data_IF_761062906179
#
_entry.id   IF_761062906179
#
_cell.length_a   1.000
_cell.length_b   1.000
_cell.length_c   1.000
_cell.angle_alpha   90.00
_cell.angle_beta   90.00
_cell.angle_gamma   90.00
#
_symmetry.space_group_name_H-M   'P 1'
#
loop_
_entity.id
_entity.type
_entity.pdbx_description
1 polymer ?
#
# COMPACT_ATOMS: atom_id res chain seq x y z
N UNK A 1 -17.64 26.59 -22.45
CA UNK A 1 -18.18 27.28 -21.07
C UNK A 1 -17.37 27.15 -19.95
N UNK A 2 -16.66 26.59 -19.69
CA UNK A 2 -15.51 27.15 -18.45
C UNK A 2 -14.81 27.34 -17.88
N UNK A 3 -14.56 28.74 -18.48
CA UNK A 3 -13.29 29.38 -18.56
C UNK A 3 -13.72 30.98 -18.14
N UNK A 4 -15.22 31.27 -18.65
CA UNK A 4 -15.16 32.91 -17.87
C UNK A 4 -15.28 32.75 -16.29
N UNK A 5 -15.61 31.74 -15.99
CA UNK A 5 -16.24 31.31 -14.33
C UNK A 5 -14.70 31.57 -13.35
N UNK A 6 -13.37 31.67 -13.30
CA UNK A 6 -12.12 31.74 -12.87
C UNK A 6 -11.71 32.98 -12.56
N UNK A 7 -12.08 34.32 -13.56
CA UNK A 7 -11.89 35.64 -13.05
C UNK A 7 -12.65 35.95 -12.00
N UNK A 8 -13.82 35.50 -11.97
CA UNK A 8 -15.34 36.25 -10.65
C UNK A 8 -14.92 35.92 -9.62
N UNK A 9 -14.64 33.88 -9.78
CA UNK A 9 -14.12 33.56 -8.53
C UNK A 9 -13.09 34.02 -7.57
N UNK A 10 -11.80 34.15 -8.84
CA UNK A 10 -10.29 34.70 -7.97
C UNK A 10 -10.66 36.57 -7.72
N UNK A 11 -11.52 37.42 -8.22
CA UNK A 11 -12.36 38.26 -7.45
C UNK A 11 -12.97 38.13 -6.16
N UNK A 12 -13.50 37.56 -6.31
CA UNK A 12 -14.04 37.58 -4.61
C UNK A 12 -13.59 36.55 -4.04
N UNK A 13 -12.26 36.10 -4.16
CA UNK A 13 -10.86 35.85 -3.14
C UNK A 13 -10.32 36.40 -2.63
N UNK A 14 -10.21 37.50 -3.71
CA UNK A 14 -9.32 38.63 -3.51
C UNK A 14 -9.79 39.29 -2.52
N UNK A 15 -11.42 39.52 -2.52
CA UNK A 15 -12.56 40.64 -1.97
C UNK A 15 -12.36 39.67 -0.32
N UNK A 16 -12.05 38.45 -0.51
CA UNK A 16 -12.25 37.97 0.84
C UNK A 16 -11.28 39.09 2.21
N UNK A 17 -11.74 39.28 3.16
CA UNK A 17 -11.25 39.95 3.92
C UNK A 17 -9.63 39.76 4.51
N UNK A 18 -8.66 41.21 4.32
CA UNK A 18 -7.52 40.82 5.56
C UNK A 18 -7.24 39.71 6.25
N UNK A 19 -8.42 39.89 7.13
CA UNK A 19 -8.95 38.69 8.30
C UNK A 19 -8.76 37.41 7.82
N UNK A 20 -8.41 37.14 6.60
CA UNK A 20 -7.98 35.85 6.14
C UNK A 20 -6.37 35.16 5.67
N UNK A 21 -5.72 36.64 5.65
CA UNK A 21 -4.11 36.37 4.99
C UNK A 21 -3.34 37.06 6.11
N UNK A 22 -4.05 37.98 7.34
CA UNK A 22 -3.16 39.01 7.40
C UNK A 22 -2.57 38.55 9.32
N UNK A 23 -3.45 37.77 9.60
CA UNK A 23 -3.35 37.29 11.19
C UNK A 23 -4.03 36.21 11.93
N UNK A 24 -4.76 35.25 10.95
CA UNK A 24 -5.05 34.35 11.55
C UNK A 24 -4.16 32.97 11.90
N UNK A 25 -4.12 32.29 12.78
CA UNK A 25 -3.26 31.10 12.55
C UNK A 25 -4.50 29.96 12.72
N UNK A 26 -5.96 30.68 12.54
CA UNK A 26 -6.58 29.12 12.48
C UNK A 26 -6.32 28.15 11.81
N UNK A 27 -6.73 26.95 12.05
CA UNK A 27 -6.61 25.47 11.26
C UNK A 27 -7.12 25.79 9.74
N UNK A 28 -8.45 26.61 9.60
CA UNK A 28 -9.02 26.87 8.62
C UNK A 28 -8.87 27.20 7.63
N UNK A 29 -7.95 28.65 8.01
CA UNK A 29 -7.35 30.18 7.00
C UNK A 29 -5.94 29.39 7.01
N UNK A 30 -5.08 28.53 7.86
CA UNK A 30 -4.30 27.81 6.60
C UNK A 30 -4.02 26.47 6.08
N UNK A 31 -4.99 26.09 6.00
CA UNK A 31 -5.76 24.59 4.84
C UNK A 31 -5.90 25.98 4.00
N UNK A 32 -7.20 27.18 3.69
CA UNK A 32 -7.37 27.85 2.48
C UNK A 32 -5.94 28.82 1.82
N UNK A 33 -5.43 28.87 2.83
CA UNK A 33 -3.73 29.53 2.26
C UNK A 33 -3.13 28.28 1.72
N UNK A 34 -3.31 27.24 1.96
CA UNK A 34 -2.39 26.28 1.39
C UNK A 34 -2.95 25.98 -0.16
N UNK A 35 -4.43 26.07 -0.23
CA UNK A 35 -5.10 25.67 -1.13
C UNK A 35 -5.05 26.07 -2.41
N UNK A 36 -5.43 27.43 -1.54
CA UNK A 36 -5.16 28.97 -2.37
C UNK A 36 -3.86 29.54 -3.49
N UNK A 37 -2.71 28.86 -2.72
CA UNK A 37 -1.29 29.04 -3.04
C UNK A 37 -0.90 27.78 -3.94
N UNK A 38 -1.36 26.88 -3.82
CA UNK A 38 -1.00 25.35 -4.90
C UNK A 38 -2.30 25.45 -5.61
N UNK A 39 -3.22 26.05 -6.19
CA UNK A 39 -4.53 26.14 -7.07
C UNK A 39 -4.10 27.13 -7.84
N UNK A 40 -3.62 28.13 -7.32
CA UNK A 40 -3.85 29.50 -8.28
C UNK A 40 -2.41 30.38 -7.78
N UNK A 41 -1.06 29.86 -7.99
CA UNK A 41 -0.09 30.57 -7.49
C UNK A 41 -0.24 31.82 -8.04
N UNK A 42 0.19 32.15 -8.82
CA UNK A 42 0.16 33.18 -9.84
C UNK A 42 -0.97 34.57 -9.64
N UNK A 43 -1.67 34.21 -8.55
CA UNK A 43 -3.11 34.86 -7.83
C UNK A 43 -2.57 35.53 -6.79
N UNK A 44 -1.67 34.35 -5.56
CA UNK A 44 -1.27 34.11 -4.41
C UNK A 44 0.05 34.21 -4.24
N UNK A 45 0.84 34.84 -4.81
CA UNK A 45 2.44 34.56 -4.94
C UNK A 45 3.05 35.16 -3.50
N UNK A 46 1.95 35.72 -2.58
CA UNK A 46 2.45 35.89 -1.34
C UNK A 46 2.29 34.65 -0.17
N UNK A 47 2.06 33.77 -0.67
CA UNK A 47 1.50 32.29 0.29
C UNK A 47 2.78 31.65 0.43
N UNK A 48 3.22 31.48 1.62
CA UNK A 48 4.08 30.61 2.21
C UNK A 48 3.46 29.16 2.31
N UNK A 49 3.55 28.51 1.52
CA UNK A 49 3.04 27.22 1.39
C UNK A 49 3.66 26.13 2.41
N UNK A 50 4.96 26.08 2.42
CA UNK A 50 5.85 25.41 3.23
C UNK A 50 5.41 26.08 4.91
N UNK A 51 5.20 27.20 4.96
CA UNK A 51 5.57 27.26 6.58
C UNK A 51 3.53 27.43 6.96
N UNK A 52 2.88 27.47 5.91
CA UNK A 52 1.38 27.45 6.03
C UNK A 52 1.55 25.71 6.26
N UNK A 53 1.81 24.99 5.70
CA UNK A 53 2.11 23.21 6.00
C UNK A 53 2.34 22.82 7.09
N UNK A 54 3.46 23.62 7.73
CA UNK A 54 4.10 23.48 8.90
C UNK A 54 3.18 23.68 9.99
N UNK A 55 2.57 24.86 10.24
CA UNK A 55 1.64 25.08 11.45
C UNK A 55 0.78 24.63 11.29
N UNK A 56 -0.23 24.04 10.37
CA UNK A 56 -1.01 23.22 10.20
C UNK A 56 -1.14 21.81 10.95
N UNK A 57 0.39 21.51 10.63
CA UNK A 57 0.46 20.05 10.90
C UNK A 57 0.01 19.74 12.61
N UNK A 58 0.84 21.33 13.18
CA UNK A 58 0.99 21.31 14.74
C UNK A 58 -0.64 21.31 15.61
N UNK A 59 -1.56 21.87 14.54
CA UNK A 59 -2.72 21.93 14.79
C UNK A 59 -3.65 20.77 15.57
N UNK A 60 -3.21 19.31 14.40
CA UNK A 60 -3.55 18.35 14.66
C UNK A 60 -5.66 18.47 14.08
N UNK A 61 -5.47 19.48 13.69
CA UNK A 61 -6.77 19.89 12.61
C UNK A 61 -7.17 19.18 11.50
N UNK A 62 -8.32 18.29 11.36
CA UNK A 62 -8.76 17.53 10.35
C UNK A 62 -9.64 18.15 9.69
N UNK A 63 -9.50 18.92 8.35
CA UNK A 63 -9.83 19.23 7.13
C UNK A 63 -10.72 18.87 6.59
N UNK A 64 -12.60 18.38 6.56
CA UNK A 64 -13.24 17.38 6.11
C UNK A 64 -13.41 17.50 4.22
N UNK A 65 -12.95 18.74 4.07
CA UNK A 65 -12.85 19.16 2.23
C UNK A 65 -11.09 18.78 1.70
N UNK A 66 -10.28 18.13 3.24
CA UNK A 66 -8.93 18.03 2.13
C UNK A 66 -8.81 17.28 1.57
N UNK A 67 -9.64 16.63 0.98
CA UNK A 67 -9.26 15.43 -0.25
C UNK A 67 -9.56 16.03 -1.58
N UNK A 68 -10.65 17.49 -1.56
CA UNK A 68 -10.36 17.89 -3.03
C UNK A 68 -8.85 18.46 -3.00
N UNK A 69 -8.25 18.96 -2.44
CA UNK A 69 -6.60 19.49 -2.40
C UNK A 69 -5.43 18.87 -2.74
N UNK A 70 -5.67 17.20 -1.95
CA UNK A 70 -5.26 15.97 -1.41
C UNK A 70 -3.92 15.62 -2.70
N UNK A 71 -4.72 16.13 -4.04
CA UNK A 71 -3.47 15.59 -5.06
C UNK A 71 -2.37 16.31 -5.34
N UNK A 72 -2.63 17.60 -4.98
CA UNK A 72 -1.69 19.26 -5.68
C UNK A 72 -0.84 19.02 -3.99
N UNK A 73 -1.65 19.02 -2.82
CA UNK A 73 -1.03 18.95 -1.61
C UNK A 73 0.13 17.25 -1.73
N UNK A 74 -0.12 16.53 -2.02
CA UNK A 74 0.79 15.57 -1.87
C UNK A 74 1.95 15.65 -3.13
N UNK A 75 1.62 16.16 -4.35
CA UNK A 75 2.46 16.31 -5.65
C UNK A 75 3.40 17.59 -4.94
N UNK A 76 3.12 18.34 -4.24
CA UNK A 76 3.54 19.71 -3.71
C UNK A 76 5.13 18.58 -3.13
N UNK A 77 5.05 17.92 -2.73
CA UNK A 77 6.18 16.58 -2.52
C UNK A 77 6.61 17.43 -1.30
N UNK A 78 6.84 18.45 -0.49
CA UNK A 78 7.45 18.98 0.97
C UNK A 78 7.16 17.51 2.34
N UNK A 79 8.40 17.45 3.05
CA UNK A 79 7.91 16.77 3.99
C UNK A 79 6.80 17.21 4.75
N UNK A 80 6.13 18.31 4.51
CA UNK A 80 4.75 18.82 5.51
C UNK A 80 3.90 18.54 4.72
N UNK A 81 3.76 18.55 3.65
CA UNK A 81 2.69 18.20 2.17
C UNK A 81 2.12 16.95 2.48
N UNK A 82 3.84 15.96 2.82
CA UNK A 82 3.18 14.19 2.69
C UNK A 82 2.57 13.73 4.79
N UNK A 83 3.21 14.45 5.35
CA UNK A 83 3.09 14.11 6.89
C UNK A 83 1.57 15.57 6.91
N UNK A 84 0.49 16.20 6.10
CA UNK A 84 -0.49 16.38 6.02
C UNK A 84 -1.71 15.67 5.38
N UNK A 85 -0.71 14.79 4.36
CA UNK A 85 -2.14 14.20 3.95
C UNK A 85 -1.84 12.76 4.50
N UNK A 86 -1.11 12.20 5.37
CA UNK A 86 -1.05 11.10 5.59
C UNK A 86 -1.83 11.10 7.26
N UNK A 87 -1.77 12.05 7.93
CA UNK A 87 -2.32 12.35 9.65
C UNK A 87 -3.47 12.17 8.93
N UNK A 88 -4.35 13.08 7.49
CA UNK A 88 -5.40 13.41 7.22
C UNK A 88 -6.02 12.02 6.86
N UNK A 89 -5.67 11.20 5.85
CA UNK A 89 -5.92 9.69 5.60
C UNK A 89 -6.17 8.78 7.11
N UNK A 90 -5.00 8.89 7.94
CA UNK A 90 -5.56 7.95 9.07
C UNK A 90 -6.80 8.32 9.85
N UNK A 91 -7.10 9.55 9.94
CA UNK A 91 -8.25 10.24 10.59
C UNK A 91 -9.49 9.86 9.48
N UNK A 92 -9.23 9.57 8.66
CA UNK A 92 -10.74 9.05 7.23
C UNK A 92 -10.66 7.52 7.63
N UNK A 93 -11.98 7.23 7.83
CA UNK A 93 -12.85 6.08 8.44
C UNK A 93 -13.21 5.50 7.19
N UNK A 94 -13.16 4.18 7.11
CA UNK A 94 -12.75 3.08 6.04
C UNK A 94 -14.54 3.24 4.93
N UNK A 95 -15.06 3.44 5.61
CA UNK A 95 -16.55 3.99 5.10
C UNK A 95 -16.79 4.68 4.40
N UNK A 96 -16.19 6.07 5.19
CA UNK A 96 -16.27 7.63 4.60
C UNK A 96 -15.72 7.45 3.51
N UNK A 97 -14.29 6.53 3.25
CA UNK A 97 -13.20 6.42 2.26
C UNK A 97 -14.10 5.72 0.76
N UNK A 98 -14.87 4.60 1.12
CA UNK A 98 -15.03 3.80 0.15
C UNK A 98 -16.14 4.41 -0.44
N UNK A 99 -17.33 4.94 0.42
CA UNK A 99 -18.16 5.96 0.12
C UNK A 99 -17.56 7.76 -1.08
N UNK A 100 -16.28 8.14 -0.99
CA UNK A 100 -15.32 8.70 -1.68
C UNK A 100 -15.19 8.20 -2.89
N UNK A 101 -14.35 6.94 -2.31
CA UNK A 101 -13.55 7.20 -3.42
C UNK A 101 -14.60 6.40 -4.77
N UNK A 102 -16.10 5.69 -4.50
CA UNK A 102 -17.45 5.40 -5.49
C UNK A 102 -17.70 6.22 -5.88
N UNK A 103 -17.64 7.88 -5.41
CA UNK A 103 -18.69 9.01 -5.82
C UNK A 103 -17.78 10.03 -6.36
N UNK A 104 -16.46 9.89 -5.98
CA UNK A 104 -15.35 10.83 -6.76
C UNK A 104 -14.46 10.00 -7.48
N UNK A 105 -14.33 10.28 -8.88
CA UNK A 105 -13.27 9.59 -9.44
C UNK A 105 -11.98 10.27 -9.37
N UNK A 106 -11.47 11.66 -9.03
CA UNK A 106 -10.48 11.88 -8.49
C UNK A 106 -10.12 11.75 -7.19
N UNK A 107 -10.89 10.89 -6.41
CA UNK A 107 -10.32 11.02 -5.15
C UNK A 107 -10.28 9.06 -5.01
N UNK A 108 -10.55 8.42 -6.37
CA UNK A 108 -10.57 6.93 -6.55
C UNK A 108 -8.59 7.30 -7.31
N UNK A 109 -8.57 8.02 -8.21
CA UNK A 109 -7.09 8.39 -8.97
C UNK A 109 -6.17 8.67 -7.99
N UNK A 110 -6.61 9.34 -6.93
CA UNK A 110 -5.54 9.82 -5.79
C UNK A 110 -5.09 8.59 -4.74
N UNK A 111 -5.93 8.01 -4.60
CA UNK A 111 -6.18 6.92 -3.19
C UNK A 111 -5.02 6.05 -4.67
N UNK A 112 -5.23 5.52 -5.75
CA UNK A 112 -4.46 4.24 -6.49
C UNK A 112 -3.09 5.16 -6.55
N UNK A 113 -2.85 6.12 -7.06
CA UNK A 113 -1.93 7.08 -6.83
C UNK A 113 -0.78 6.86 -5.39
N UNK A 114 -1.47 7.08 -4.15
CA UNK A 114 -1.00 6.75 -3.07
C UNK A 114 -0.44 5.27 -2.63
N UNK A 115 -1.67 4.12 -3.08
CA UNK A 115 -1.37 2.70 -2.97
C UNK A 115 0.49 2.57 -4.21
N UNK A 116 0.10 3.34 -5.23
CA UNK A 116 1.30 2.97 -5.75
C UNK A 116 2.67 3.33 -5.10
N UNK A 117 2.21 4.35 -4.85
CA UNK A 117 3.67 5.32 -4.12
C UNK A 117 3.74 4.45 -2.50
N UNK A 118 2.93 4.28 -1.99
CA UNK A 118 2.98 3.37 -0.60
C UNK A 118 3.96 1.81 -0.55
N UNK A 119 3.95 1.13 -1.91
CA UNK A 119 4.26 0.03 -1.95
C UNK A 119 5.67 0.19 -2.71
N UNK A 120 6.61 1.34 -2.91
CA UNK A 120 7.96 1.91 -3.05
C UNK A 120 9.22 1.53 -1.83
N UNK A 121 9.11 0.31 -1.68
CA UNK A 121 10.27 -0.67 -0.95
C UNK A 121 11.50 0.05 -1.76
N UNK A 122 12.33 0.65 -1.53
CA UNK A 122 13.86 1.15 -2.01
C UNK A 122 13.89 -0.37 -2.28
N UNK A 123 13.53 -1.11 -1.66
CA UNK A 123 14.68 -2.93 -2.71
C UNK A 123 13.63 -3.46 -2.45
N UNK A 124 13.48 -4.84 -2.95
CA UNK A 124 12.50 -6.11 -3.04
C UNK A 124 13.23 -7.62 -3.19
N UNK A 125 13.14 -8.29 -2.19
CA UNK A 125 13.98 -9.55 -2.65
C UNK A 125 12.67 -10.44 -3.87
N UNK A 126 14.17 -10.95 -4.99
CA UNK A 126 13.79 -11.70 -5.44
C UNK A 126 14.19 -12.58 -5.52
N UNK A 127 13.51 -13.98 -5.52
CA UNK A 127 13.71 -15.40 -5.05
C UNK A 127 13.32 -16.13 -6.37
N UNK A 128 14.87 -16.80 -7.27
CA UNK A 128 14.23 -17.74 -8.15
C UNK A 128 14.81 -19.00 -7.48
N UNK A 129 14.10 -19.79 -7.89
CA UNK A 129 14.61 -21.33 -7.75
C UNK A 129 15.17 -21.07 -6.18
N UNK A 130 15.07 -20.63 -5.56
CA UNK A 130 15.44 -20.44 -3.93
C UNK A 130 17.03 -19.66 -4.38
N UNK A 131 17.13 -18.95 -5.12
CA UNK A 131 18.20 -17.92 -4.82
C UNK A 131 17.99 -16.38 -4.95
N UNK A 132 18.26 -16.09 -3.39
CA UNK A 132 18.20 -14.84 -3.42
C UNK A 132 18.94 -13.55 -3.99
N UNK A 133 18.22 -12.74 -4.62
CA UNK A 133 18.49 -11.31 -4.99
C UNK A 133 18.06 -10.16 -3.93
N UNK A 134 18.59 -8.73 -4.50
CA UNK A 134 17.83 -7.62 -3.70
C UNK A 134 17.76 -6.84 -5.17
N UNK A 135 16.35 -6.55 -5.56
CA UNK A 135 16.46 -5.88 -6.78
C UNK A 135 15.66 -4.06 -6.40
N UNK A 136 15.54 -3.49 -7.28
CA UNK A 136 15.31 -1.65 -6.94
C UNK A 136 13.90 -2.36 -7.62
N UNK A 137 12.94 -0.88 -7.87
CA UNK A 137 11.70 -0.82 -7.87
C UNK A 137 11.19 -0.46 -9.56
N UNK A 138 12.55 -0.18 -10.50
CA UNK A 138 12.90 -0.55 -11.79
C UNK A 138 12.44 -2.19 -12.15
N UNK A 139 12.89 -3.10 -11.48
CA UNK A 139 12.80 -4.73 -11.77
C UNK A 139 11.66 -5.32 -11.27
N UNK A 140 11.02 -4.04 -10.15
CA UNK A 140 10.04 -4.73 -9.79
C UNK A 140 8.62 -4.64 -10.64
N UNK A 141 8.85 -3.50 -11.34
CA UNK A 141 7.47 -2.63 -12.47
C UNK A 141 7.44 -4.09 -13.57
N UNK A 142 8.94 -4.08 -13.96
CA UNK A 142 9.56 -5.40 -15.03
C UNK A 142 9.05 -6.75 -14.83
N UNK A 143 9.05 -7.42 -13.34
CA UNK A 143 8.85 -8.58 -12.76
C UNK A 143 7.28 -8.83 -13.41
N UNK A 144 6.38 -8.12 -12.94
CA UNK A 144 4.87 -9.02 -14.10
C UNK A 144 4.82 -9.33 -15.65
N UNK A 145 6.06 -8.22 -16.17
CA UNK A 145 5.44 -8.15 -17.44
C UNK A 145 6.50 -9.76 -18.76
N UNK A 146 7.45 -10.11 -17.66
CA UNK A 146 8.24 -11.02 -18.04
C UNK A 146 7.90 -12.49 -17.82
N UNK A 147 6.97 -12.70 -17.09
CA UNK A 147 6.51 -14.37 -16.13
C UNK A 147 6.31 -15.16 -18.17
N UNK A 148 7.42 -16.16 -17.60
CA UNK A 148 7.87 -17.19 -18.41
C UNK A 148 6.84 -18.34 -18.60
N UNK A 149 6.13 -18.62 -19.33
CA UNK A 149 5.46 -19.60 -19.75
C UNK A 149 6.30 -21.06 -18.88
N UNK A 150 5.13 -21.82 -17.92
CA UNK A 150 5.92 -22.74 -17.30
C UNK A 150 6.40 -22.65 -15.88
N UNK A 151 6.65 -21.42 -15.90
CA UNK A 151 7.12 -21.14 -14.47
C UNK A 151 5.81 -20.38 -13.54
N UNK A 152 6.10 -20.61 -12.43
CA UNK A 152 5.07 -20.22 -11.08
C UNK A 152 5.72 -19.08 -10.59
N UNK A 153 4.69 -17.83 -10.40
CA UNK A 153 5.29 -16.35 -10.07
C UNK A 153 4.61 -16.12 -8.57
N UNK A 154 5.08 -15.60 -8.00
CA UNK A 154 4.58 -15.28 -6.61
C UNK A 154 4.64 -13.70 -6.32
N UNK A 155 3.70 -12.80 -6.62
CA UNK A 155 4.08 -11.14 -6.03
C UNK A 155 3.45 -11.19 -4.54
N UNK A 156 4.50 -10.75 -4.08
CA UNK A 156 4.63 -10.72 -2.43
C UNK A 156 3.49 -9.20 -2.22
N UNK A 157 4.07 -8.38 -2.69
CA UNK A 157 3.67 -6.84 -2.47
C UNK A 157 1.99 -7.06 -3.03
N UNK A 158 1.78 -7.30 -4.12
CA UNK A 158 0.07 -7.48 -4.39
C UNK A 158 -0.79 -8.84 -4.33
N UNK A 159 -0.29 -9.85 -3.80
CA UNK A 159 -0.99 -11.04 -3.04
C UNK A 159 -0.66 -12.27 -4.50
N UNK A 160 -0.62 -11.76 -5.99
CA UNK A 160 -1.03 -12.36 -7.03
C UNK A 160 0.15 -13.69 -7.22
N UNK A 161 -0.48 -14.68 -7.08
CA UNK A 161 -0.10 -16.16 -7.36
C UNK A 161 -0.52 -16.81 -8.97
N UNK A 162 0.50 -16.81 -9.99
CA UNK A 162 0.56 -17.17 -11.64
C UNK A 162 0.91 -18.34 -11.75
N UNK A 163 0.67 -18.96 -12.60
CA UNK A 163 1.11 -20.56 -13.47
C UNK A 163 0.71 -20.41 -14.68
N UNK A 164 1.49 -20.02 -15.83
CA UNK A 164 0.91 -19.89 -17.32
C UNK A 164 -0.48 -18.94 -17.14
N UNK A 165 -1.74 -20.10 -17.87
CA UNK A 165 -2.93 -19.34 -18.21
C UNK A 165 -3.33 -19.63 -16.77
N UNK A 166 -2.97 -20.12 -15.61
CA UNK A 166 -3.86 -19.81 -13.87
C UNK A 166 -3.28 -18.59 -13.54
N UNK A 167 -4.57 -18.52 -12.66
CA UNK A 167 -3.86 -16.93 -11.53
C UNK A 167 -4.99 -17.59 -10.73
N UNK A 168 -4.48 -16.72 -9.34
CA UNK A 168 -5.21 -16.15 -8.48
C UNK A 168 -4.42 -15.33 -7.29
N UNK A 169 -5.56 -14.72 -6.10
CA UNK A 169 -4.77 -14.06 -5.48
C UNK A 169 -5.28 -14.24 -4.00
N UNK A 170 -4.35 -13.98 -3.51
CA UNK A 170 -4.20 -13.85 -1.96
C UNK A 170 -3.85 -12.60 -1.55
N UNK A 171 -4.83 -12.48 -0.38
CA UNK A 171 -4.84 -11.19 0.33
C UNK A 171 -3.66 -10.56 0.92
N UNK A 172 -3.15 -9.74 0.43
CA UNK A 172 -2.19 -9.31 1.23
C UNK A 172 -2.19 -9.12 2.72
N UNK A 173 -1.08 -9.65 3.55
CA UNK A 173 -0.97 -9.66 5.26
C UNK A 173 -2.36 -10.82 5.58
N UNK A 174 -2.74 -11.59 4.95
CA UNK A 174 -3.81 -12.37 5.39
C UNK A 174 -2.75 -13.75 5.70
N UNK A 175 -3.00 -14.30 6.20
CA UNK A 175 -2.30 -16.04 7.42
C UNK A 175 -1.73 -16.41 5.93
N UNK A 176 -2.44 -16.94 4.65
CA UNK A 176 -2.05 -17.76 3.93
C UNK A 176 -0.95 -16.77 3.19
N UNK A 177 -1.05 -15.50 2.93
CA UNK A 177 -0.08 -14.67 2.34
C UNK A 177 1.29 -14.26 3.21
N UNK A 178 0.82 -14.92 4.48
CA UNK A 178 2.37 -14.63 5.36
C UNK A 178 2.91 -16.10 5.59
N UNK A 179 1.95 -17.30 5.47
CA UNK A 179 2.51 -18.50 5.22
C UNK A 179 3.58 -18.33 3.97
N UNK A 180 3.13 -18.29 2.97
CA UNK A 180 3.67 -18.44 1.55
C UNK A 180 5.03 -17.35 1.21
N UNK A 181 4.72 -15.72 2.27
CA UNK A 181 5.86 -15.25 2.44
C UNK A 181 7.04 -16.35 2.95
N UNK A 182 7.13 -16.63 4.16
CA UNK A 182 7.37 -17.11 4.87
C UNK A 182 8.51 -18.43 4.74
N UNK A 183 7.48 -19.29 4.06
CA UNK A 183 8.50 -20.58 3.42
C UNK A 183 9.11 -20.05 1.69
N UNK A 184 8.53 -18.79 1.02
CA UNK A 184 9.77 -19.14 0.39
C UNK A 184 10.84 -18.02 0.41
N UNK A 185 10.43 -17.37 1.20
CA UNK A 185 11.97 -16.80 2.16
C UNK A 185 12.98 -17.50 2.15
N UNK A 186 12.31 -19.23 2.78
CA UNK A 186 13.06 -20.17 3.22
C UNK A 186 13.63 -20.89 2.39
N UNK A 187 13.08 -21.21 0.79
CA UNK A 187 12.75 -22.62 0.41
C UNK A 187 14.26 -22.38 0.06
N UNK A 188 14.95 -23.66 -0.37
CA UNK A 188 14.28 -24.81 -0.60
C UNK A 188 14.38 -25.72 1.04
N UNK A 189 14.93 -24.89 1.83
CA UNK A 189 14.59 -25.41 3.27
C UNK A 189 13.37 -25.32 3.93
N UNK A 190 13.31 -26.61 4.93
CA UNK A 190 12.35 -26.58 5.93
C UNK A 190 12.56 -25.51 6.98
N UNK A 191 10.97 -24.67 7.30
CA UNK A 191 10.87 -23.76 8.45
C UNK A 191 10.17 -24.32 9.74
N UNK A 192 10.72 -24.85 10.87
CA UNK A 192 10.03 -25.05 11.62
C UNK A 192 9.29 -24.36 12.33
N UNK A 193 8.22 -25.54 12.81
CA UNK A 193 6.64 -25.09 12.66
C UNK A 193 6.70 -24.19 13.87
N UNK A 194 7.33 -24.12 14.81
CA UNK A 194 7.50 -22.89 15.87
C UNK A 194 7.20 -21.69 15.54
N UNK A 195 8.68 -21.20 15.06
CA UNK A 195 9.55 -20.37 14.27
C UNK A 195 7.98 -19.64 12.83
N UNK A 196 7.59 -21.02 12.08
CA UNK A 196 6.54 -20.24 11.41
C UNK A 196 5.12 -19.82 11.99
N UNK A 197 5.08 -20.06 12.95
CA UNK A 197 3.70 -19.93 13.95
C UNK A 197 4.07 -18.45 14.56
N UNK A 198 4.51 -18.22 14.68
CA UNK A 198 5.36 -16.80 15.69
C UNK A 198 5.39 -15.74 14.84
N UNK A 199 6.32 -16.37 13.85
CA UNK A 199 6.17 -15.37 12.77
C UNK A 199 4.52 -14.79 11.75
N UNK A 200 3.59 -15.79 11.68
CA UNK A 200 2.71 -15.43 10.75
C UNK A 200 1.29 -15.18 11.75
N UNK A 201 1.15 -16.12 12.76
CA UNK A 201 0.35 -15.39 13.91
C UNK A 201 0.96 -14.38 15.09
N UNK A 202 1.96 -14.19 15.73
CA UNK A 202 2.58 -13.21 15.97
C UNK A 202 2.60 -13.55 17.98
N UNK A 203 2.80 -14.99 18.08
CA UNK A 203 2.56 -15.27 19.40
C UNK A 203 3.11 -16.62 19.84
N UNK A 204 3.19 -17.04 20.51
CA UNK A 204 4.18 -18.17 20.86
C UNK A 204 3.51 -19.66 20.42
N UNK A 205 4.18 -20.45 20.41
CA UNK A 205 3.11 -21.94 19.42
C UNK A 205 3.12 -22.94 20.55
N UNK A 206 1.54 -22.90 20.77
CA UNK A 206 1.55 -24.12 21.79
C UNK A 206 0.21 -25.28 21.00
N UNK A 207 1.00 -26.25 20.74
CA UNK A 207 0.95 -27.50 20.13
C UNK A 207 -0.85 -27.93 20.86
N UNK A 208 -1.39 -27.48 21.64
CA UNK A 208 -2.37 -28.22 22.50
C UNK A 208 -4.05 -27.26 21.42
N UNK A 209 -3.33 -26.16 21.33
CA UNK A 209 -4.73 -25.10 20.68
C UNK A 209 -3.84 -24.63 19.50
N UNK A 210 -2.96 -24.11 19.06
CA UNK A 210 -2.05 -23.98 17.55
C UNK A 210 -2.35 -24.98 16.28
N UNK A 211 -1.98 -26.47 16.68
CA UNK A 211 -1.86 -27.77 15.62
C UNK A 211 -3.06 -27.35 15.00
N UNK A 212 -4.15 -27.38 15.29
CA UNK A 212 -5.15 -27.35 14.66
C UNK A 212 -5.13 -26.11 13.20
N UNK A 213 -4.92 -24.70 13.57
CA UNK A 213 -5.24 -23.52 13.26
C UNK A 213 -3.87 -24.00 11.99
N UNK A 214 -2.57 -24.26 12.14
CA UNK A 214 -1.91 -24.39 11.10
C UNK A 214 -2.30 -25.30 10.39
N UNK A 215 -2.83 -26.65 10.86
CA UNK A 215 -3.33 -27.58 9.78
C UNK A 215 -4.53 -26.89 8.89
N UNK A 216 -5.08 -26.27 9.23
CA UNK A 216 -6.02 -25.93 8.16
C UNK A 216 -5.84 -24.59 7.33
N UNK A 217 -5.29 -23.84 8.27
CA UNK A 217 -3.89 -23.14 6.97
C UNK A 217 -3.19 -23.70 5.75
N UNK A 218 -2.26 -24.38 6.27
CA UNK A 218 -1.64 -25.42 5.71
C UNK A 218 -2.39 -25.91 4.21
N UNK A 219 -3.28 -26.68 4.85
CA UNK A 219 -4.47 -27.00 3.88
C UNK A 219 -5.31 -26.40 3.03
N UNK A 220 -5.30 -25.30 2.90
CA UNK A 220 -6.16 -24.26 2.42
C UNK A 220 -4.71 -24.05 1.43
N UNK A 221 -3.49 -23.46 2.11
CA UNK A 221 -2.09 -22.87 0.68
C UNK A 221 -2.06 -24.11 0.15
N UNK A 222 -1.77 -25.33 0.45
CA UNK A 222 -1.90 -26.42 -0.71
C UNK A 222 -2.94 -26.83 -1.81
N UNK A 223 -4.41 -26.48 -1.40
CA UNK A 223 -5.43 -26.46 -2.48
C UNK A 223 -4.93 -24.95 -3.27
N UNK A 224 -4.64 -23.83 -2.98
CA UNK A 224 -4.49 -22.69 -3.17
C UNK A 224 -3.36 -22.43 -4.43
N UNK A 225 -2.11 -22.91 -3.91
CA UNK A 225 -1.11 -23.55 -5.00
C UNK A 225 -1.40 -24.74 -5.94
N UNK A 226 -1.69 -25.82 -5.60
CA UNK A 226 -2.27 -26.93 -6.67
C UNK A 226 -3.64 -26.56 -7.26
N UNK A 227 -4.46 -25.65 -7.32
CA UNK A 227 -5.17 -24.66 -8.10
C UNK A 227 -4.55 -24.02 -9.15
N UNK A 228 -3.48 -23.32 -9.10
CA UNK A 228 -2.63 -22.93 -10.04
C UNK A 228 -1.03 -23.67 -10.54
N UNK A 229 -0.46 -24.40 -9.85
CA UNK A 229 0.48 -25.05 -10.31
C UNK A 229 0.52 -26.48 -9.22
N UNK A 230 0.07 -27.79 -9.95
CA UNK A 230 -0.78 -28.91 -9.34
C UNK A 230 0.42 -29.53 -8.76
N UNK A 231 2.04 -29.55 -9.77
CA UNK A 231 2.77 -30.08 -9.16
C UNK A 231 3.39 -29.62 -7.84
N UNK A 232 3.32 -28.00 -7.30
CA UNK A 232 3.21 -27.82 -6.14
C UNK A 232 2.44 -28.54 -4.73
N UNK A 233 3.36 -28.36 -3.46
CA UNK A 233 2.78 -28.54 -2.60
C UNK A 233 3.41 -28.32 -1.21
N UNK A 234 2.58 -28.62 -0.35
CA UNK A 234 3.33 -28.30 1.07
C UNK A 234 3.04 -29.34 2.20
N UNK A 235 4.24 -29.84 2.76
CA UNK A 235 4.84 -30.95 3.52
C UNK A 235 4.93 -30.60 5.05
N UNK A 236 5.31 -31.39 5.55
CA UNK A 236 5.57 -31.58 7.12
C UNK A 236 5.17 -30.95 8.24
N UNK A 237 3.66 -30.47 7.79
CA UNK A 237 2.61 -30.09 8.67
C UNK A 237 2.09 -30.82 9.69
N UNK A 238 2.75 -31.80 10.36
CA UNK A 238 2.13 -33.04 11.26
C UNK A 238 3.25 -33.36 12.19
N UNK A 239 3.52 -34.54 12.52
CA UNK A 239 4.50 -34.98 13.66
C UNK A 239 5.48 -34.55 13.82
N UNK A 240 6.69 -33.78 12.59
CA UNK A 240 7.84 -33.63 12.70
C UNK A 240 8.08 -32.58 12.76
N UNK A 241 7.39 -31.38 12.87
CA UNK A 241 7.49 -30.04 13.30
C UNK A 241 8.33 -29.19 12.59
N UNK A 242 8.21 -29.64 11.09
CA UNK A 242 8.63 -28.40 9.93
C UNK A 242 8.28 -28.70 9.14
N UNK A 243 7.95 -27.24 8.46
CA UNK A 243 6.71 -27.37 7.48
C UNK A 243 8.12 -26.46 6.04
N UNK A 244 7.77 -27.24 5.40
CA UNK A 244 8.50 -27.39 3.35
C UNK A 244 7.50 -26.72 2.41
N UNK A 245 7.48 -26.07 1.71
CA UNK A 245 7.12 -25.96 0.11
C UNK A 245 8.18 -26.25 -0.82
N UNK A 246 7.23 -27.62 -1.45
CA UNK A 246 7.98 -28.09 -2.86
C UNK A 246 7.25 -27.34 -4.13
N UNK A 247 8.40 -27.11 -4.81
CA UNK A 247 7.77 -26.61 -6.35
C UNK A 247 9.14 -27.32 -6.79
N UNK A 248 8.49 -28.28 -7.80
CA UNK A 248 8.42 -28.83 -8.89
C UNK A 248 9.19 -28.16 -10.33
N UNK A 249 8.54 -27.02 -10.40
CA UNK A 249 8.84 -26.19 -11.50
C UNK A 249 9.59 -24.88 -11.62
N UNK A 250 10.08 -24.48 -12.55
CA UNK A 250 10.30 -23.22 -12.45
C UNK A 250 9.83 -22.11 -11.61
N UNK A 251 10.22 -21.21 -10.53
CA UNK A 251 9.63 -20.54 -9.65
C UNK A 251 10.22 -19.22 -9.41
N UNK A 252 9.69 -18.08 -9.66
CA UNK A 252 10.40 -16.79 -9.40
C UNK A 252 8.99 -16.12 -8.21
N UNK A 253 9.62 -15.66 -7.29
CA UNK A 253 9.12 -14.62 -6.05
C UNK A 253 9.40 -13.63 -6.00
N UNK A 254 8.73 -12.42 -5.76
CA UNK A 254 9.18 -11.22 -5.53
C UNK A 254 8.26 -10.48 -4.30
N UNK A 255 9.35 -9.83 -3.06
CA UNK A 255 8.69 -9.95 -1.58
C UNK A 255 8.82 -8.53 -1.22
#
# INVERSE_FOLDING_TARGET
MHLQKKSEALQLFRQLPAMFFESSDHPFHLFVKIFLGLVFPAAFPEVDIDASLTRLNLTDYYEPVWVFAADQVYSYGSAAAIELVRSHIEKLTPDLKALLEQRLPAVKKFFKKLRATKYARKSYTLIRNGLHSIVNEQHYHGFNAESQRGTLVFNGVTGKLAFSARSTSVKPGSILHRIMVCLLSAFPEAVPLETLYETVWGGKYEPEYARMAVKAAMLRLRKTLQQVCPTSRVEGFGAEGQVRIIIESPFEAIL
#
